data_IF_368246624246
#
_entry.id   IF_368246624246
#
_cell.length_a   1.000
_cell.length_b   1.000
_cell.length_c   1.000
_cell.angle_alpha   90.00
_cell.angle_beta   90.00
_cell.angle_gamma   90.00
#
_symmetry.space_group_name_H-M   'P 1'
#
loop_
_entity.id
_entity.type
_entity.pdbx_description
1 polymer ?
#
# COMPACT_ATOMS: atom_id res chain seq x y z
N UNK A 1 -27.84 -15.35 -21.07
CA UNK A 1 -26.83 -14.48 -21.28
C UNK A 1 -26.12 -14.36 -20.01
N UNK A 2 -24.63 -15.57 -20.18
CA UNK A 2 -23.78 -15.90 -19.19
C UNK A 2 -22.35 -15.75 -19.15
N UNK A 3 -22.02 -14.54 -19.91
CA UNK A 3 -20.46 -14.79 -19.87
C UNK A 3 -19.58 -13.89 -19.11
N UNK A 4 -20.57 -12.73 -17.95
CA UNK A 4 -19.99 -12.33 -17.03
C UNK A 4 -20.17 -12.93 -16.01
N UNK A 5 -19.77 -14.37 -15.65
CA UNK A 5 -19.75 -15.25 -14.56
C UNK A 5 -18.17 -15.12 -14.11
N UNK A 6 -17.93 -14.76 -12.33
CA UNK A 6 -16.73 -14.47 -12.40
C UNK A 6 -15.10 -15.64 -12.73
N UNK A 7 -16.22 -16.70 -13.33
CA UNK A 7 -15.26 -17.97 -13.36
C UNK A 7 -14.85 -17.49 -15.16
N UNK A 8 -15.23 -16.63 -15.83
CA UNK A 8 -14.86 -16.70 -17.19
C UNK A 8 -13.71 -15.55 -17.18
N UNK A 9 -13.86 -14.34 -16.14
CA UNK A 9 -12.71 -13.28 -16.11
C UNK A 9 -11.82 -13.57 -15.54
N UNK A 10 -11.40 -14.60 -14.38
CA UNK A 10 -10.69 -15.52 -13.82
C UNK A 10 -9.93 -16.30 -14.83
N UNK A 11 -10.66 -17.28 -15.92
CA UNK A 11 -9.77 -17.86 -16.88
C UNK A 11 -8.90 -17.17 -18.03
N UNK A 12 -9.56 -15.36 -18.11
CA UNK A 12 -8.98 -14.89 -19.34
C UNK A 12 -7.71 -13.74 -18.31
N UNK A 13 -7.88 -13.72 -16.71
CA UNK A 13 -6.80 -12.74 -16.29
C UNK A 13 -5.81 -14.13 -16.49
N UNK A 14 -6.16 -15.42 -16.15
CA UNK A 14 -5.44 -16.24 -15.91
C UNK A 14 -4.54 -16.87 -17.20
N UNK A 15 -4.83 -16.48 -18.81
CA UNK A 15 -4.12 -16.49 -20.00
C UNK A 15 -3.46 -15.30 -20.00
N UNK A 16 -3.98 -14.06 -19.65
CA UNK A 16 -3.82 -12.53 -19.44
C UNK A 16 -2.20 -12.97 -18.58
N UNK A 17 -1.97 -13.11 -17.78
CA UNK A 17 -1.02 -13.68 -16.77
C UNK A 17 0.24 -14.05 -17.31
N UNK A 18 -0.66 -15.37 -17.79
CA UNK A 18 0.81 -15.75 -18.62
C UNK A 18 1.91 -15.30 -19.62
N UNK A 19 0.82 -14.27 -20.62
CA UNK A 19 1.31 -13.31 -21.45
C UNK A 19 2.29 -11.95 -20.97
N UNK A 20 1.40 -11.63 -19.63
CA UNK A 20 2.33 -10.52 -19.40
C UNK A 20 3.06 -10.24 -17.89
N UNK A 21 3.09 -11.91 -17.36
CA UNK A 21 3.38 -12.29 -15.98
C UNK A 21 2.86 -11.56 -14.57
N UNK A 22 2.59 -12.16 -13.81
CA UNK A 22 1.54 -11.86 -12.28
C UNK A 22 2.92 -10.64 -11.64
N UNK A 23 3.29 -10.24 -12.43
CA UNK A 23 4.57 -9.33 -11.72
C UNK A 23 3.99 -8.14 -12.62
N UNK A 24 3.53 -8.28 -13.51
CA UNK A 24 3.40 -6.65 -14.42
C UNK A 24 1.94 -6.45 -13.97
N UNK A 25 0.92 -7.34 -13.43
CA UNK A 25 -0.08 -6.96 -13.02
C UNK A 25 -0.41 -5.50 -11.97
N UNK A 26 0.58 -6.04 -10.67
CA UNK A 26 0.98 -4.67 -10.10
C UNK A 26 1.58 -3.45 -10.43
N UNK A 27 2.61 -3.75 -10.86
CA UNK A 27 2.94 -2.57 -11.45
C UNK A 27 2.46 -1.82 -12.92
N UNK A 28 1.37 -2.40 -13.51
CA UNK A 28 0.38 -1.76 -14.32
C UNK A 28 -0.57 -1.20 -13.41
N UNK A 29 -1.13 -1.59 -12.23
CA UNK A 29 -2.53 -1.38 -11.07
C UNK A 29 -1.90 0.13 -10.32
N UNK A 30 0.05 0.16 -10.56
CA UNK A 30 0.12 1.23 -9.12
C UNK A 30 -0.02 2.46 -10.32
N UNK A 31 0.46 2.24 -11.23
CA UNK A 31 0.20 3.33 -12.21
C UNK A 31 -1.19 4.20 -13.05
N UNK A 32 -1.67 3.07 -12.90
CA UNK A 32 -3.31 3.29 -13.54
C UNK A 32 -4.08 3.91 -12.14
N UNK A 33 -3.74 3.32 -11.13
CA UNK A 33 -4.38 3.70 -9.76
C UNK A 33 -4.07 5.54 -9.93
N UNK A 34 -3.16 5.37 -9.29
CA UNK A 34 -2.70 7.06 -9.49
C UNK A 34 -3.38 7.71 -10.52
N UNK A 35 -3.24 7.68 -11.76
CA UNK A 35 -4.40 8.30 -13.11
C UNK A 35 -5.61 8.28 -12.37
N UNK A 36 -6.37 6.90 -11.83
CA UNK A 36 -7.55 6.65 -11.59
C UNK A 36 -7.88 7.76 -10.17
N UNK A 37 -6.70 7.77 -9.50
CA UNK A 37 -6.90 8.52 -8.28
C UNK A 37 -7.12 10.16 -8.59
N UNK A 38 -6.33 10.69 -9.61
CA UNK A 38 -6.30 11.80 -10.45
C UNK A 38 -7.04 12.35 -10.70
N UNK A 39 -7.55 11.18 -11.88
CA UNK A 39 -8.97 11.61 -12.84
C UNK A 39 -10.07 11.85 -11.98
N UNK A 40 -10.46 10.70 -10.31
CA UNK A 40 -11.27 11.26 -9.83
C UNK A 40 -11.05 12.08 -8.94
N UNK A 41 -9.88 12.91 -8.55
CA UNK A 41 -9.80 14.14 -7.77
C UNK A 41 -10.11 15.19 -8.67
N UNK A 42 -9.29 15.63 -10.04
CA UNK A 42 -10.13 16.35 -10.74
C UNK A 42 -11.42 16.23 -11.05
N UNK A 43 -12.47 15.08 -11.37
CA UNK A 43 -13.89 14.92 -11.88
C UNK A 43 -14.59 15.32 -10.24
N UNK A 44 -14.10 15.11 -9.65
CA UNK A 44 -15.03 15.38 -8.05
C UNK A 44 -14.87 16.69 -7.36
N UNK A 45 -14.06 17.61 -8.32
CA UNK A 45 -14.23 19.07 -7.86
C UNK A 45 -13.50 19.22 -6.27
N UNK A 46 -13.13 18.36 -5.61
CA UNK A 46 -12.50 18.13 -4.35
C UNK A 46 -10.96 18.46 -4.08
N UNK A 47 -10.68 19.40 -4.65
CA UNK A 47 -8.92 19.13 -4.59
C UNK A 47 -8.58 18.69 -2.85
N UNK A 48 -8.59 17.75 -2.44
CA UNK A 48 -7.74 16.51 -1.02
C UNK A 48 -6.75 16.45 -1.28
N UNK A 49 -5.96 17.65 -0.92
CA UNK A 49 -4.72 16.75 -0.57
C UNK A 49 -3.82 15.56 -0.20
N UNK A 50 -3.92 14.24 -0.90
CA UNK A 50 -3.46 13.42 -0.56
C UNK A 50 -1.82 13.48 -0.18
N UNK A 51 -1.16 12.95 0.78
CA UNK A 51 -0.71 12.88 0.91
C UNK A 51 0.37 11.65 1.22
N UNK A 52 0.18 10.70 -0.05
CA UNK A 52 0.87 9.03 0.09
C UNK A 52 1.89 8.95 -0.72
N UNK A 53 2.51 9.64 -1.29
CA UNK A 53 4.27 9.54 -1.74
C UNK A 53 4.89 9.49 -0.30
N UNK A 54 4.98 8.07 0.50
CA UNK A 54 5.94 7.17 0.71
C UNK A 54 5.84 5.93 0.24
N UNK A 55 7.04 5.45 -0.16
CA UNK A 55 7.70 4.04 -0.19
C UNK A 55 6.93 3.56 1.72
N UNK A 56 6.07 2.64 1.92
CA UNK A 56 6.27 2.19 3.64
C UNK A 56 7.73 0.84 2.89
N UNK A 57 8.97 1.51 2.92
CA UNK A 57 9.93 0.41 3.43
C UNK A 57 9.27 0.09 4.68
N UNK A 58 9.18 -1.52 4.69
CA UNK A 58 8.98 -2.35 5.31
C UNK A 58 9.71 -2.19 7.21
N UNK A 59 8.65 -1.14 7.58
CA UNK A 59 9.57 -0.84 9.57
C UNK A 59 9.71 -2.26 9.54
N UNK A 60 11.11 -2.91 9.71
CA UNK A 60 10.96 -4.09 10.94
C UNK A 60 10.89 -3.39 11.80
N UNK A 61 10.67 -4.23 12.93
CA UNK A 61 9.03 -4.02 14.27
C UNK A 61 11.26 -3.44 14.92
N UNK A 62 11.19 -2.06 15.10
CA UNK A 62 12.06 -1.71 16.35
C UNK A 62 11.59 -1.83 17.61
N UNK A 63 11.74 -3.70 18.41
CA UNK A 63 11.76 -3.34 19.59
C UNK A 63 12.70 -2.38 20.12
N UNK A 64 11.79 -1.07 20.39
CA UNK A 64 12.45 -0.16 21.55
C UNK A 64 11.60 -0.50 23.27
N UNK A 65 12.86 -1.71 23.34
CA UNK A 65 12.74 -1.73 24.41
C UNK A 65 13.13 -0.34 25.49
N UNK A 66 12.39 0.86 25.36
CA UNK A 66 12.96 1.87 25.96
C UNK A 66 12.02 1.04 27.79
N UNK A 67 13.04 0.57 28.56
CA UNK A 67 12.64 0.26 29.87
C UNK A 67 14.37 -0.71 30.39
N UNK A 68 15.16 0.52 30.36
CA UNK A 68 16.38 0.18 31.39
C UNK A 68 16.95 1.46 31.67
N UNK A 69 16.67 2.43 32.13
CA UNK A 69 17.88 3.58 32.38
C UNK A 69 17.41 4.81 33.33
N UNK A 70 15.77 4.70 33.98
CA UNK A 70 15.85 5.68 35.18
C UNK A 70 15.43 5.34 36.28
N UNK A 71 16.24 4.51 36.94
CA UNK A 71 16.44 4.14 38.40
C UNK A 71 17.30 3.68 39.20
N UNK A 72 18.90 4.58 38.64
CA UNK A 72 19.95 4.36 39.63
C UNK A 72 20.47 5.88 39.87
N UNK A 73 19.84 7.25 40.03
CA UNK A 73 20.89 8.59 40.55
C UNK A 73 19.65 9.33 40.79
N UNK A 74 18.75 8.91 41.88
CA UNK A 74 18.27 9.78 43.05
C UNK A 74 17.86 9.82 44.61
N UNK A 75 19.01 8.79 45.03
CA UNK A 75 18.84 8.65 46.18
C UNK A 75 20.47 8.97 46.93
N UNK A 76 21.28 9.98 46.85
CA UNK A 76 22.39 9.89 47.38
C UNK A 76 22.52 11.39 48.41
N UNK A 77 21.16 12.12 48.53
CA UNK A 77 21.23 13.93 48.91
C UNK A 77 20.35 13.97 49.39
N UNK A 78 20.26 13.52 51.08
CA UNK A 78 19.94 13.72 52.37
C UNK A 78 20.04 12.85 52.87
#
# INVERSE_FOLDING_TARGET
>A
MGALTPMHIILIALVALLLFGPNKLPELGRGFGKMFREFKDATSGNGGHSNDDAPREPEAPKKELTSANDAAQQQSHK
#
